data_IF_477695019615
#
_entry.id   IF_477695019615
#
_cell.length_a   1.000
_cell.length_b   1.000
_cell.length_c   1.000
_cell.angle_alpha   90.00
_cell.angle_beta   90.00
_cell.angle_gamma   90.00
#
_symmetry.space_group_name_H-M   'P 1'
#
loop_
_entity.id
_entity.type
_entity.pdbx_description
1 polymer ?
#
# COMPACT_ATOMS: atom_id res chain seq x y z
N UNK A 1 0.55 -5.54 -22.51
CA UNK A 1 0.30 -3.80 -22.08
C UNK A 1 -0.80 -4.34 -21.30
N UNK A 2 -2.38 -4.63 -21.13
CA UNK A 2 -3.38 -4.42 -21.14
C UNK A 2 -3.57 -5.30 -19.70
N UNK A 3 -2.37 -6.50 -19.67
CA UNK A 3 -2.09 -7.28 -18.66
C UNK A 3 -1.43 -7.10 -17.28
N UNK A 4 -0.13 -6.03 -18.02
CA UNK A 4 0.49 -5.60 -17.15
C UNK A 4 -0.25 -4.10 -16.31
N UNK A 5 -0.77 -3.65 -16.82
CA UNK A 5 -1.98 -2.57 -16.29
C UNK A 5 -2.52 -3.09 -15.14
N UNK A 6 -4.04 -4.20 -15.52
CA UNK A 6 -4.63 -5.11 -14.99
C UNK A 6 -4.04 -5.75 -13.76
N UNK A 7 -2.80 -6.36 -13.76
CA UNK A 7 -1.73 -7.04 -12.58
C UNK A 7 -1.47 -5.81 -11.90
N UNK A 8 -1.03 -4.31 -12.23
CA UNK A 8 -0.86 -3.24 -11.37
C UNK A 8 -1.53 -3.09 -10.51
N UNK A 9 -3.38 -2.72 -11.64
CA UNK A 9 -4.00 -2.14 -10.92
C UNK A 9 -4.44 -3.11 -9.62
N UNK A 10 -4.82 -4.60 -9.57
CA UNK A 10 -4.91 -5.26 -8.75
C UNK A 10 -4.06 -5.48 -7.54
N UNK A 11 -2.81 -5.48 -7.67
CA UNK A 11 -1.31 -5.98 -6.63
C UNK A 11 -1.34 -4.52 -5.86
N UNK A 12 -1.66 -2.77 -6.73
CA UNK A 12 -1.62 -1.99 -6.11
C UNK A 12 -2.81 -1.90 -4.89
N UNK A 13 -4.13 -2.25 -5.29
CA UNK A 13 -5.58 -2.47 -5.08
C UNK A 13 -5.14 -3.52 -3.64
N UNK A 14 -4.63 -4.18 -3.78
CA UNK A 14 -4.70 -5.43 -2.60
C UNK A 14 -3.99 -4.99 -1.38
N UNK A 15 -2.52 -4.40 -2.16
CA UNK A 15 -1.63 -3.68 -1.03
C UNK A 15 -1.50 -2.74 -0.11
N UNK A 16 -2.11 -1.69 -1.00
CA UNK A 16 -2.49 -0.10 -0.67
C UNK A 16 -3.75 -0.15 0.68
N UNK A 17 -5.24 -1.06 -0.09
CA UNK A 17 -6.23 -1.66 1.01
C UNK A 17 -6.99 -0.56 1.30
N UNK A 18 -7.27 0.42 0.26
CA UNK A 18 -8.14 1.40 0.98
C UNK A 18 -9.26 1.56 1.89
N UNK A 19 -9.62 0.56 1.95
CA UNK A 19 -11.37 0.02 2.56
C UNK A 19 -10.59 -0.47 3.69
N UNK A 20 -9.35 -1.21 4.05
CA UNK A 20 -9.28 -1.85 5.19
C UNK A 20 -7.98 -0.83 6.00
N UNK A 21 -7.90 0.26 5.09
CA UNK A 21 -7.30 1.02 5.61
C UNK A 21 -8.39 2.26 6.65
N UNK A 22 -9.58 2.27 6.11
CA UNK A 22 -10.85 3.11 6.91
C UNK A 22 -11.01 2.75 8.57
N UNK A 23 -11.00 1.72 8.81
CA UNK A 23 -11.15 1.80 10.35
C UNK A 23 -9.67 2.06 11.65
N UNK A 24 -8.59 2.26 10.54
CA UNK A 24 -7.34 2.32 11.25
C UNK A 24 -7.12 4.10 11.16
N UNK A 25 -7.77 4.61 9.99
CA UNK A 25 -8.31 6.07 10.09
C UNK A 25 -8.89 6.47 10.96
N UNK A 26 -10.02 6.09 11.25
CA UNK A 26 -11.15 6.64 12.09
C UNK A 26 -10.54 6.53 13.53
N UNK A 27 -9.85 5.21 13.71
CA UNK A 27 -9.07 5.41 15.38
C UNK A 27 -8.31 6.41 15.11
N UNK A 28 -7.56 6.64 14.14
CA UNK A 28 -6.03 7.60 14.41
C UNK A 28 -6.79 9.32 14.33
N UNK A 29 -7.69 9.15 13.99
CA UNK A 29 -8.72 10.38 13.68
C UNK A 29 -9.71 10.72 14.61
N UNK A 30 -10.20 9.68 15.80
CA UNK A 30 -10.89 9.92 16.88
C UNK A 30 -10.67 10.98 17.68
N UNK A 31 -11.83 11.72 18.03
CA UNK A 31 -11.47 13.16 18.81
C UNK A 31 -11.89 14.33 18.11
N UNK A 32 -10.68 14.12 16.53
CA UNK A 32 -10.76 15.48 16.08
C UNK A 32 -12.08 16.22 15.23
N UNK A 33 -11.93 17.26 15.06
CA UNK A 33 -12.77 17.76 14.38
C UNK A 33 -13.14 17.39 13.19
N UNK A 34 -13.83 17.51 12.02
CA UNK A 34 -14.33 17.07 10.89
C UNK A 34 -13.54 17.80 10.23
N UNK A 35 -13.06 19.01 10.10
CA UNK A 35 -12.21 20.11 8.98
C UNK A 35 -10.74 19.14 9.26
N UNK A 36 -10.07 18.92 10.56
CA UNK A 36 -8.85 18.80 10.57
C UNK A 36 -8.75 16.94 10.41
N UNK A 37 -9.74 16.28 10.06
CA UNK A 37 -10.05 15.17 9.77
C UNK A 37 -9.74 14.96 8.20
N UNK A 38 -10.49 16.18 7.38
CA UNK A 38 -10.46 15.57 5.96
C UNK A 38 -9.23 16.49 5.84
N UNK A 39 -8.48 17.40 6.09
CA UNK A 39 -6.96 17.72 6.39
C UNK A 39 -5.88 16.70 6.40
N UNK A 40 -6.02 15.88 7.01
CA UNK A 40 -5.45 14.72 7.42
C UNK A 40 -5.24 13.86 6.64
N UNK A 41 -6.71 13.35 6.00
CA UNK A 41 -7.24 12.41 4.89
C UNK A 41 -6.09 12.99 3.62
N UNK A 42 -6.34 14.25 2.97
CA UNK A 42 -5.56 14.64 2.15
C UNK A 42 -3.89 14.70 2.12
N UNK A 43 -3.47 15.04 2.99
CA UNK A 43 -2.26 15.35 3.30
C UNK A 43 -1.80 13.88 3.23
N UNK A 44 -2.60 12.61 4.36
CA UNK A 44 -1.50 11.67 4.34
C UNK A 44 -1.89 10.91 2.27
N UNK A 45 -2.75 10.96 1.56
CA UNK A 45 -2.80 10.39 0.63
C UNK A 45 -1.98 11.05 -0.04
N UNK A 46 -1.37 12.50 -0.26
CA UNK A 46 -0.56 13.13 -0.57
C UNK A 46 0.75 13.06 -0.67
N UNK A 47 1.31 12.91 0.70
CA UNK A 47 2.49 12.03 1.17
C UNK A 47 2.74 10.84 0.71
N UNK A 48 1.66 9.91 0.86
CA UNK A 48 1.98 8.55 0.31
C UNK A 48 2.62 8.42 -1.39
N UNK A 49 1.34 9.55 -2.18
CA UNK A 49 1.61 9.33 -3.28
C UNK A 49 2.85 10.26 -3.71
N UNK A 50 3.40 10.76 -2.94
CA UNK A 50 5.09 11.76 -3.31
C UNK A 50 5.88 10.34 -3.15
N UNK A 51 5.89 9.86 -2.06
CA UNK A 51 6.61 8.70 -1.54
C UNK A 51 7.01 7.35 -2.63
N UNK A 52 5.52 6.95 -2.75
CA UNK A 52 5.46 5.98 -3.84
C UNK A 52 5.82 6.00 -5.61
N UNK A 53 5.38 7.19 -5.69
CA UNK A 53 5.91 8.02 -7.33
C UNK A 53 7.30 8.18 -6.98
N UNK A 54 8.12 8.28 -5.76
CA UNK A 54 9.44 8.45 -6.27
C UNK A 54 10.16 7.47 -5.86
N UNK A 55 9.72 6.30 -4.91
CA UNK A 55 9.55 5.45 -5.28
C UNK A 55 10.27 4.60 -6.85
N UNK A 56 8.74 4.55 -7.40
CA UNK A 56 8.76 4.20 -8.80
C UNK A 56 9.70 4.78 -9.31
N UNK A 57 10.29 6.50 -9.50
CA UNK A 57 10.79 6.67 -10.29
C UNK A 57 12.64 6.51 -9.94
N UNK A 58 12.87 6.34 -8.89
CA UNK A 58 14.43 6.32 -8.45
C UNK A 58 14.72 5.13 -7.93
N UNK A 59 14.02 4.36 -7.49
CA UNK A 59 14.23 3.04 -6.71
C UNK A 59 14.98 1.64 -6.91
N UNK A 60 14.87 1.28 -8.61
CA UNK A 60 15.54 0.71 -9.42
C UNK A 60 17.09 1.26 -9.53
N UNK A 61 17.64 2.65 -9.73
CA UNK A 61 18.64 3.55 -9.72
C UNK A 61 19.23 3.17 -7.87
N UNK A 62 18.37 3.51 -7.20
CA UNK A 62 18.88 3.46 -6.06
C UNK A 62 19.40 1.78 -5.47
N UNK A 63 19.01 1.33 -5.82
CA UNK A 63 19.13 -0.75 -5.61
C UNK A 63 20.27 -0.93 -6.57
N UNK A 64 20.55 -0.16 -7.53
CA UNK A 64 22.03 -0.46 -8.52
C UNK A 64 22.95 0.76 -7.82
N UNK A 65 22.54 1.18 -6.77
CA UNK A 65 24.05 1.77 -6.03
C UNK A 65 24.10 1.34 -5.19
N UNK A 66 23.25 0.59 -4.53
CA UNK A 66 23.51 -0.62 -3.09
C UNK A 66 24.08 -1.63 -3.78
N UNK A 67 23.87 -1.51 -5.19
CA UNK A 67 24.70 -3.13 -5.37
C UNK A 67 23.73 -4.26 -5.04
N UNK A 68 22.25 -4.31 -4.62
CA UNK A 68 21.34 -5.01 -4.96
C UNK A 68 20.64 -5.19 -6.51
N UNK A 69 20.01 -6.57 -6.52
CA UNK A 69 19.77 -7.00 -7.75
C UNK A 69 18.13 -7.01 -7.42
N UNK A 70 17.74 -6.36 -8.49
CA UNK A 70 16.16 -6.61 -8.23
C UNK A 70 15.54 -7.94 -8.37
N UNK A 71 16.15 -9.08 -8.52
CA UNK A 71 15.99 -10.09 -8.10
C UNK A 71 16.00 -10.23 -6.55
N UNK A 72 16.49 -10.10 -6.05
CA UNK A 72 17.07 -10.26 -4.59
C UNK A 72 15.75 -8.90 -3.83
N UNK A 73 15.91 -7.88 -4.20
CA UNK A 73 14.82 -6.93 -3.61
C UNK A 73 13.27 -7.66 -3.77
N UNK A 74 13.09 -8.40 -5.36
CA UNK A 74 11.47 -9.02 -5.50
C UNK A 74 11.59 -10.37 -3.91
N UNK A 75 12.44 -10.91 -3.93
CA UNK A 75 12.37 -11.86 -3.00
C UNK A 75 12.18 -11.40 -1.31
N UNK A 76 13.10 -10.16 -1.26
CA UNK A 76 12.66 -9.75 0.08
C UNK A 76 11.18 -8.93 0.24
N UNK A 77 10.90 -7.95 -0.90
CA UNK A 77 9.62 -7.35 -1.07
C UNK A 77 8.39 -8.77 -0.66
N UNK A 78 8.57 -9.73 -1.58
CA UNK A 78 7.66 -11.03 -1.36
C UNK A 78 7.55 -11.48 0.27
N UNK A 79 8.21 -11.54 0.60
CA UNK A 79 8.84 -12.14 2.07
C UNK A 79 7.79 -10.88 3.12
N UNK A 80 8.19 -9.96 3.06
CA UNK A 80 7.59 -8.14 3.37
C UNK A 80 5.84 -8.75 3.17
N UNK A 81 5.35 -8.50 1.54
CA UNK A 81 3.91 -8.56 1.47
C UNK A 81 3.80 -9.62 2.08
N UNK A 82 4.44 -11.00 2.37
CA UNK A 82 3.49 -12.40 2.94
C UNK A 82 3.48 -12.02 4.56
N UNK A 83 4.41 -11.21 4.85
CA UNK A 83 3.95 -10.88 6.28
C UNK A 83 2.89 -10.09 7.02
N UNK A 84 2.48 -8.95 5.80
CA UNK A 84 1.04 -8.11 5.61
C UNK A 84 0.12 -8.92 5.62
N UNK A 85 -0.01 -9.72 4.30
CA UNK A 85 -0.85 -10.62 4.25
C UNK A 85 -1.06 -11.57 5.27
N UNK A 86 -0.49 -12.30 6.05
CA UNK A 86 -0.35 -13.03 7.06
C UNK A 86 -0.95 -12.39 8.43
N UNK A 87 -0.74 -10.90 8.42
CA UNK A 87 -1.38 -10.19 9.56
C UNK A 87 -2.73 -9.64 9.12
N UNK A 88 -2.80 -9.59 7.89
CA UNK A 88 -4.55 -9.34 7.41
C UNK A 88 -5.31 -11.09 7.72
N UNK A 89 -4.61 -11.67 7.25
CA UNK A 89 -5.93 -12.83 7.14
C UNK A 89 -6.17 -13.62 8.84
N UNK A 90 -5.24 -13.24 9.63
CA UNK A 90 -5.32 -13.16 10.98
C UNK A 90 -5.89 -11.77 12.06
N UNK A 91 -5.73 -11.23 11.23
CA UNK A 91 -6.50 -9.79 11.94
C UNK A 91 -5.83 -9.07 13.17
N UNK A 92 -4.49 -9.28 12.67
CA UNK A 92 -3.40 -8.78 13.70
C UNK A 92 -3.18 -7.61 13.22
N UNK A 93 -3.49 -7.24 11.98
CA UNK A 93 -2.99 -5.69 11.72
C UNK A 93 -3.57 -4.34 11.99
N UNK A 94 -5.35 -4.75 12.68
CA UNK A 94 -5.75 -3.41 13.50
C UNK A 94 -5.20 -3.44 14.61
N UNK A 95 -4.94 -4.49 15.58
CA UNK A 95 -4.53 -4.52 17.02
C UNK A 95 -3.05 -3.59 17.13
N UNK A 96 -2.33 -3.86 16.21
CA UNK A 96 -0.92 -3.48 16.31
C UNK A 96 -0.40 -1.68 16.24
N UNK A 97 -1.90 -1.21 15.10
CA UNK A 97 -1.69 0.27 14.57
C UNK A 97 -2.79 1.22 15.57
N UNK A 98 -3.96 0.71 16.19
CA UNK A 98 -4.20 1.38 17.14
C UNK A 98 -3.23 1.74 17.94
N UNK A 99 -2.37 0.87 18.66
CA UNK A 99 -1.53 1.04 19.85
C UNK A 99 -0.24 2.37 19.67
N UNK A 100 -0.16 3.06 18.10
CA UNK A 100 0.48 3.50 17.69
C UNK A 100 -0.19 4.97 17.92
N UNK A 101 -1.03 5.31 18.30
CA UNK A 101 -1.89 6.86 17.99
C UNK A 101 -1.89 7.27 19.65
N UNK A 102 -0.94 8.28 18.90
CA UNK A 102 -0.40 9.09 20.38
C UNK A 102 -0.02 10.37 20.15
N UNK A 103 0.15 10.96 18.78
CA UNK A 103 0.41 12.02 18.22
C UNK A 103 -0.71 13.06 18.23
N UNK A 104 -0.79 14.33 18.44
CA UNK A 104 -2.04 15.36 18.13
C UNK A 104 -2.19 15.91 16.77
N UNK A 105 -2.99 16.19 16.24
CA UNK A 105 -3.52 17.01 15.25
C UNK A 105 -2.64 16.15 13.69
N UNK A 106 -2.18 17.74 12.88
CA UNK A 106 -2.01 17.35 11.54
C UNK A 106 -0.70 16.09 11.43
N UNK A 107 -0.11 16.37 12.51
CA UNK A 107 1.76 15.06 12.49
C UNK A 107 0.54 13.69 11.96
N UNK A 108 -0.33 13.51 12.73
CA UNK A 108 -0.96 12.46 12.06
C UNK A 108 -0.85 11.65 10.83
N UNK A 109 -1.49 12.81 9.69
CA UNK A 109 -1.25 12.41 8.42
C UNK A 109 0.63 12.33 7.90
N UNK A 110 1.33 12.43 8.50
CA UNK A 110 2.72 12.01 7.83
C UNK A 110 2.85 10.62 8.73
N UNK A 111 2.42 10.62 9.68
CA UNK A 111 3.05 9.40 11.05
C UNK A 111 1.82 9.35 11.85
N UNK A 112 1.43 8.40 11.99
CA UNK A 112 2.39 7.18 11.19
C UNK A 112 1.03 7.07 9.76
N UNK A 113 0.13 7.42 9.60
CA UNK A 113 -0.85 7.67 8.49
C UNK A 113 -0.47 7.16 7.19
N UNK A 114 0.56 8.49 6.22
CA UNK A 114 0.81 8.19 4.69
C UNK A 114 2.30 7.15 5.16
N UNK A 115 3.59 7.11 6.52
CA UNK A 115 4.80 6.37 6.38
C UNK A 115 3.98 5.89 8.24
N UNK A 116 3.86 4.76 8.24
CA UNK A 116 4.88 3.76 7.13
C UNK A 116 3.31 3.02 6.84
N UNK A 117 1.95 3.65 7.32
CA UNK A 117 0.67 2.86 7.05
C UNK A 117 0.16 2.75 5.16
N UNK A 118 0.30 3.71 4.68
CA UNK A 118 -0.55 3.97 2.77
C UNK A 118 0.90 3.41 2.19
N UNK A 119 2.47 3.90 2.64
CA UNK A 119 3.16 4.20 2.14
C UNK A 119 4.22 3.06 2.90
N UNK A 120 4.13 2.07 3.25
CA UNK A 120 4.66 0.75 3.68
C UNK A 120 5.73 0.32 2.95
N UNK A 121 6.76 -0.50 3.65
CA UNK A 121 7.54 -1.07 2.87
C UNK A 121 6.87 -2.12 1.66
N UNK A 122 5.86 -2.93 2.01
CA UNK A 122 5.05 -3.23 0.93
C UNK A 122 4.57 -2.85 -0.52
N UNK A 123 4.55 -1.60 -0.40
CA UNK A 123 3.67 -0.92 -1.12
C UNK A 123 4.94 0.08 -1.85
N UNK A 124 5.98 0.14 -1.36
CA UNK A 124 7.10 0.91 -1.76
C UNK A 124 7.74 -0.65 -2.59
N UNK A 125 7.45 -1.55 -2.12
CA UNK A 125 8.66 -2.81 -3.00
C UNK A 125 7.24 -3.42 -4.40
N UNK A 126 6.42 -3.37 -4.10
CA UNK A 126 5.03 -2.95 -5.04
C UNK A 126 5.52 -1.82 -6.09
N UNK A 127 5.49 -0.85 -6.05
CA UNK A 127 6.17 0.19 -7.11
C UNK A 127 7.56 0.01 -7.68
N UNK A 128 8.41 0.01 -6.88
CA UNK A 128 9.73 -0.48 -7.71
C UNK A 128 9.72 -1.59 -8.62
N UNK A 129 9.02 -2.80 -7.96
CA UNK A 129 8.87 -3.71 -8.95
C UNK A 129 7.84 -3.74 -10.30
N UNK A 130 6.54 -2.36 -10.38
CA UNK A 130 5.95 -2.58 -11.08
C UNK A 130 6.99 -1.82 -11.96
N UNK A 131 7.29 -0.44 -11.67
CA UNK A 131 8.09 0.11 -12.26
C UNK A 131 9.35 -0.46 -13.13
N UNK A 132 10.00 -1.48 -11.99
CA UNK A 132 10.73 -2.66 -13.38
C UNK A 132 10.53 -2.70 -14.34
N UNK A 133 9.38 -3.80 -14.51
CA UNK A 133 8.62 -4.48 -15.01
C UNK A 133 8.06 -3.49 -16.65
N UNK A 134 8.14 -2.37 -16.37
CA UNK A 134 7.77 -1.27 -17.54
C UNK A 134 8.81 -1.36 -18.43
N UNK A 135 10.11 -1.91 -18.37
CA UNK A 135 11.03 -2.12 -19.20
C UNK A 135 11.71 -0.67 -19.94
N UNK A 136 12.00 0.57 -18.66
CA UNK A 136 11.93 1.81 -18.85
C UNK A 136 11.11 2.68 -20.12
N UNK A 137 10.34 1.75 -20.31
CA UNK A 137 9.12 2.72 -21.33
C UNK A 137 8.52 3.55 -20.23
N UNK A 138 8.29 5.00 -20.85
CA UNK A 138 7.85 6.21 -20.13
C UNK A 138 6.29 6.19 -19.71
N UNK A 139 5.87 5.78 -21.26
CA UNK A 139 4.20 5.84 -21.35
C UNK A 139 3.70 4.47 -19.67
N UNK A 140 4.05 3.24 -20.14
CA UNK A 140 4.19 2.26 -19.42
C UNK A 140 4.20 2.93 -17.68
N UNK A 141 5.07 3.73 -17.59
CA UNK A 141 5.79 3.88 -16.17
C UNK A 141 4.46 5.01 -15.74
N UNK A 142 3.98 5.84 -16.81
CA UNK A 142 2.93 6.91 -16.03
C UNK A 142 1.63 6.48 -16.11
N UNK A 143 1.59 5.33 -16.75
CA UNK A 143 0.19 4.72 -16.43
C UNK A 143 0.26 4.08 -15.08
N UNK A 144 1.39 2.91 -14.58
CA UNK A 144 1.56 2.41 -13.33
C UNK A 144 1.45 3.53 -12.59
N UNK A 145 2.15 5.05 -12.75
CA UNK A 145 1.79 5.94 -11.39
C UNK A 145 0.57 6.38 -11.36
N UNK A 146 -0.35 6.82 -12.80
CA UNK A 146 -1.52 6.90 -12.51
C UNK A 146 -2.59 5.98 -12.06
N UNK A 147 -2.05 4.57 -12.01
CA UNK A 147 -2.68 3.94 -11.42
C UNK A 147 -2.66 4.34 -10.07
N UNK A 148 -1.73 3.99 -9.38
CA UNK A 148 -1.65 4.32 -7.89
C UNK A 148 -1.99 5.61 -8.12
N UNK A 149 -1.67 6.74 -8.35
CA UNK A 149 -2.57 8.22 -8.48
C UNK A 149 -4.53 7.71 -7.97
N UNK A 150 -5.19 6.91 -8.90
CA UNK A 150 -6.09 6.11 -8.65
C UNK A 150 -6.10 5.64 -7.08
N UNK A 151 -5.48 4.53 -6.70
CA UNK A 151 -5.23 4.21 -5.76
C UNK A 151 -5.38 5.31 -4.39
N UNK A 152 -4.29 6.09 -4.66
CA UNK A 152 -4.50 7.36 -3.37
C UNK A 152 -5.58 8.21 -3.61
N UNK A 153 -6.12 8.38 -4.61
CA UNK A 153 -7.43 9.33 -4.47
C UNK A 153 -8.70 8.11 -4.43
N UNK A 154 -8.71 7.07 -4.55
CA UNK A 154 -9.89 5.78 -3.82
C UNK A 154 -9.68 6.23 -2.36
N UNK A 155 -8.58 5.95 -1.36
CA UNK A 155 -8.11 6.26 0.02
C UNK A 155 -8.40 7.37 0.35
N UNK A 156 -8.30 8.59 -0.21
CA UNK A 156 -8.69 9.80 0.48
C UNK A 156 -9.82 9.76 0.24
N UNK A 157 -10.99 9.31 -0.57
CA UNK A 157 -12.62 9.36 -1.08
C UNK A 157 -12.80 7.88 0.57
N UNK A 158 -12.45 7.03 0.02
CA UNK A 158 -12.75 6.32 1.53
C UNK A 158 -12.38 6.18 2.86
N UNK A 159 -11.45 7.45 3.48
CA UNK A 159 -10.83 8.45 4.49
C UNK A 159 -12.36 8.96 4.32
N UNK A 160 -12.57 9.82 3.45
CA UNK A 160 -13.72 10.90 3.89
C UNK A 160 -15.24 10.05 4.09
N UNK A 161 -15.37 9.07 3.67
CA UNK A 161 -16.71 8.44 3.67
C UNK A 161 -16.65 7.67 4.70
N UNK A 162 -15.43 7.60 5.46
CA UNK A 162 -15.21 6.16 6.94
C UNK A 162 -16.04 5.94 7.65
N UNK A 163 -16.89 6.50 8.18
CA UNK A 163 -17.86 6.75 9.14
C UNK A 163 -19.24 6.02 8.42
N UNK A 164 -19.56 6.24 7.13
CA UNK A 164 -20.65 5.52 6.61
C UNK A 164 -20.31 4.41 5.97
N UNK A 165 -18.86 4.29 5.25
CA UNK A 165 -18.41 2.89 5.52
C UNK A 165 -18.44 1.87 6.45
N UNK A 166 -18.66 2.28 7.55
CA UNK A 166 -17.75 1.56 8.70
C UNK A 166 -19.49 0.70 8.86
N UNK A 167 -20.68 1.77 9.23
CA UNK A 167 -21.53 1.22 9.08
C UNK A 167 -22.59 0.73 7.95
N UNK A 168 -21.74 0.62 6.68
CA UNK A 168 -22.44 -0.84 5.31
C UNK A 168 -21.75 -1.61 5.91
N UNK A 169 -20.49 -1.58 6.19
CA UNK A 169 -19.64 -3.16 6.15
C UNK A 169 -19.80 -3.94 7.17
N UNK A 170 -20.03 -2.84 8.44
CA UNK A 170 -19.60 -3.47 10.03
C UNK A 170 -18.54 -4.50 10.11
N UNK A 171 -18.14 -4.50 11.38
CA UNK A 171 -17.35 -5.44 11.45
C UNK A 171 -16.83 -6.70 10.97
N UNK A 172 -17.98 -7.43 10.97
CA UNK A 172 -18.10 -8.73 9.86
C UNK A 172 -17.46 -8.64 8.54
N UNK A 173 -18.16 -7.34 8.00
CA UNK A 173 -17.68 -7.33 5.91
C UNK A 173 -16.45 -7.02 6.15
N UNK A 174 -15.67 -6.08 6.86
CA UNK A 174 -14.40 -5.69 7.32
C UNK A 174 -13.73 -6.86 7.34
N UNK A 175 -13.99 -7.88 8.19
CA UNK A 175 -13.06 -8.58 8.77
C UNK A 175 -13.06 -9.95 7.22
N UNK A 176 -14.37 -9.92 6.35
CA UNK A 176 -14.31 -10.79 5.33
C UNK A 176 -13.49 -10.54 4.39
N UNK A 177 -13.65 -9.00 3.65
CA UNK A 177 -12.89 -8.62 2.95
C UNK A 177 -10.88 -8.41 3.19
N UNK A 178 -11.24 -8.08 4.06
CA UNK A 178 -9.49 -8.58 4.40
C UNK A 178 -9.23 -9.55 4.75
N UNK A 179 -9.40 -10.16 4.76
CA UNK A 179 -9.37 -11.81 4.90
C UNK A 179 -8.97 -12.60 3.13
N UNK A 180 -9.87 -12.09 2.70
CA UNK A 180 -10.01 -12.29 0.83
C UNK A 180 -8.69 -11.46 0.32
N UNK A 181 -8.42 -10.19 0.48
CA UNK A 181 -7.68 -9.90 -0.55
C UNK A 181 -6.26 -10.12 1.04
N UNK A 182 -6.22 -10.05 2.09
CA UNK A 182 -5.23 -11.02 2.33
C UNK A 182 -4.53 -11.99 1.65
N UNK A 183 -5.66 -13.09 1.06
CA UNK A 183 -5.34 -14.05 0.53
C UNK A 183 -4.74 -14.26 -0.71
N UNK A 184 -5.61 -13.32 -1.27
CA UNK A 184 -4.30 -12.81 -2.44
C UNK A 184 -3.35 -12.26 -2.52
N UNK A 185 -2.96 -11.71 -1.33
CA UNK A 185 -1.43 -10.98 -1.08
C UNK A 185 -0.74 -11.95 -0.81
N UNK A 186 -1.09 -12.93 -0.15
CA UNK A 186 0.01 -13.85 0.41
C UNK A 186 -0.05 -14.74 -1.66
N UNK A 187 -0.78 -14.87 -1.70
CA UNK A 187 -0.89 -15.72 -3.29
C UNK A 187 0.42 -14.99 -4.05
N UNK A 188 0.18 -13.53 -4.22
CA UNK A 188 1.47 -12.68 -4.93
C UNK A 188 2.50 -12.38 -4.07
N UNK A 189 2.76 -12.49 -3.16
CA UNK A 189 4.03 -12.47 -2.43
C UNK A 189 4.85 -13.99 -2.60
N UNK A 190 3.99 -14.80 -2.47
CA UNK A 190 4.67 -16.38 -2.96
C UNK A 190 5.35 -15.79 -4.27
N UNK A 191 4.50 -15.58 -4.87
CA UNK A 191 4.69 -15.15 -6.54
C UNK A 191 6.12 -14.27 -7.10
N UNK A 192 6.02 -12.99 -6.08
CA UNK A 192 6.95 -12.51 -6.34
C UNK A 192 8.79 -12.49 -5.66
N UNK A 193 8.13 -13.90 -4.54
CA UNK A 193 9.68 -15.03 -4.30
C UNK A 193 10.28 -15.96 -5.22
N UNK A 194 9.35 -16.17 -6.02
CA UNK A 194 9.74 -17.66 -6.99
C UNK A 194 9.60 -17.06 -8.16
N UNK A 195 9.56 -15.66 -8.72
CA UNK A 195 9.60 -14.93 -9.90
C UNK A 195 11.23 -14.39 -9.16
N UNK A 196 11.78 -14.02 -8.12
CA UNK A 196 12.34 -13.62 -7.42
C UNK A 196 14.25 -14.63 -8.20
N UNK A 197 13.68 -15.84 -6.94
CA UNK A 197 14.39 -17.32 -6.87
C UNK A 197 14.51 -17.56 -8.40
N UNK A 198 13.83 -18.00 -9.69
CA UNK A 198 14.02 -17.74 -11.10
C UNK A 198 14.92 -16.80 -11.75
N UNK A 199 15.16 -15.44 -11.10
CA UNK A 199 15.99 -14.63 -11.91
C UNK A 199 17.27 -14.68 -11.16
N UNK A 200 17.66 -15.28 -10.30
CA UNK A 200 18.81 -15.72 -9.46
C UNK A 200 19.32 -16.88 -9.97
N UNK A 201 18.68 -17.91 -10.35
CA UNK A 201 19.26 -19.19 -10.92
C UNK A 201 19.35 -18.98 -12.41
N UNK A 202 20.40 -19.65 -12.75
CA UNK A 202 21.07 -19.35 -14.66
C UNK A 202 19.60 -20.72 -14.87
#
# INVERSE_FOLDING_TARGET
MAEQLISAFVTLLVVIDPIGMAPIFIGLTSGLDETIRRKVAAQASIIAFCVLAGSALIGERLLGWLGISLAAFRIAGGLLLFAIAFEMVFQRRTERKTDQAGQPGTAIAAFPLAIPLMAGPGAITAMVLLAGRTNHNPFLLAAVIAIMGVMMLSSWLVFRGAPQLERLLGRQGEAILGRLLGVLLAALAVQYVADGVRALTP
#
